data_IF_382505704787
#
_entry.id   IF_382505704787
#
_cell.length_a   1.000
_cell.length_b   1.000
_cell.length_c   1.000
_cell.angle_alpha   90.00
_cell.angle_beta   90.00
_cell.angle_gamma   90.00
#
_symmetry.space_group_name_H-M   'P 1'
#
loop_
_entity.id
_entity.type
_entity.pdbx_description
1 polymer ?
#
# COMPACT_ATOMS: atom_id res chain seq x y z
N UNK A 1 -9.39 -18.71 -19.36
CA UNK A 1 -9.87 -17.67 -19.17
C UNK A 1 -9.55 -16.84 -20.34
N UNK A 2 -10.70 -16.65 -21.17
CA UNK A 2 -10.17 -16.31 -22.60
C UNK A 2 -10.57 -14.83 -22.64
N UNK A 3 -9.81 -13.69 -23.49
CA UNK A 3 -9.86 -12.35 -23.31
C UNK A 3 -11.11 -11.65 -23.28
N UNK A 4 -12.54 -12.04 -23.45
CA UNK A 4 -13.97 -11.32 -24.01
C UNK A 4 -14.38 -11.17 -22.50
N UNK A 5 -13.93 -11.49 -21.52
CA UNK A 5 -14.64 -11.65 -20.13
C UNK A 5 -13.82 -10.26 -19.32
N UNK A 6 -13.01 -9.49 -19.81
CA UNK A 6 -12.74 -8.23 -18.99
C UNK A 6 -13.45 -6.70 -18.78
N UNK A 7 -14.72 -6.92 -19.62
CA UNK A 7 -15.70 -5.69 -19.41
C UNK A 7 -14.25 -4.44 -19.57
N UNK A 8 -14.17 -3.89 -19.09
CA UNK A 8 -14.00 -2.64 -18.99
C UNK A 8 -12.85 -2.37 -17.80
N UNK A 9 -11.99 -0.67 -18.58
CA UNK A 9 -10.69 -0.70 -17.64
C UNK A 9 -11.55 0.42 -16.75
N UNK A 10 -10.42 -0.69 -15.34
CA UNK A 10 -11.19 0.06 -13.94
C UNK A 10 -10.38 1.56 -14.14
N UNK A 11 -9.57 1.66 -14.50
CA UNK A 11 -8.81 3.35 -14.46
C UNK A 11 -9.40 4.44 -15.17
N UNK A 12 -10.40 4.34 -16.70
CA UNK A 12 -11.15 5.30 -16.85
C UNK A 12 -12.68 4.46 -18.01
N UNK A 13 -12.24 3.40 -17.68
CA UNK A 13 -14.03 2.58 -18.63
C UNK A 13 -13.69 2.43 -19.72
N UNK A 14 -13.28 2.66 -20.35
CA UNK A 14 -12.73 2.52 -21.48
C UNK A 14 -12.52 1.05 -22.15
N UNK A 15 -12.68 0.33 -23.14
CA UNK A 15 -12.55 -1.43 -23.91
C UNK A 15 -10.99 -1.88 -22.74
N UNK A 16 -11.30 -2.60 -22.02
CA UNK A 16 -10.02 -3.44 -21.23
C UNK A 16 -9.86 -4.32 -22.42
N UNK A 17 -8.00 -4.68 -23.00
CA UNK A 17 -8.06 -5.05 -23.94
C UNK A 17 -6.71 -6.55 -23.05
N UNK A 18 -7.14 -6.96 -21.53
CA UNK A 18 -6.57 -7.93 -21.02
C UNK A 18 -5.98 -7.00 -19.75
N UNK A 19 -5.70 -8.12 -18.97
CA UNK A 19 -4.62 -8.37 -17.24
C UNK A 19 -3.39 -7.54 -17.74
N UNK A 20 -3.56 -5.85 -17.59
CA UNK A 20 -2.08 -5.15 -17.07
C UNK A 20 -1.85 -5.13 -15.88
N UNK A 21 -0.42 -4.85 -15.34
CA UNK A 21 0.14 -4.72 -13.89
C UNK A 21 -1.03 -5.39 -12.88
N UNK A 22 -1.81 -6.59 -12.74
CA UNK A 22 -2.78 -7.65 -11.99
C UNK A 22 -4.01 -6.51 -12.44
N UNK A 23 -4.09 -6.00 -13.29
CA UNK A 23 -5.85 -5.02 -12.84
C UNK A 23 -6.09 -4.79 -14.77
N UNK A 24 -7.80 -5.13 -15.01
CA UNK A 24 -8.02 -5.24 -16.11
C UNK A 24 -7.95 -3.60 -16.88
N UNK A 25 -7.10 -3.44 -18.13
CA UNK A 25 -6.92 -2.15 -18.79
C UNK A 25 -7.10 -2.32 -19.90
N UNK A 26 -7.13 -0.96 -20.52
CA UNK A 26 -7.03 -0.41 -22.09
C UNK A 26 -6.00 -0.11 -22.23
N UNK A 27 -5.15 -0.31 -23.54
CA UNK A 27 -3.62 0.48 -23.97
C UNK A 27 -3.13 1.35 -23.24
N UNK A 28 -4.46 2.65 -23.75
CA UNK A 28 -3.79 3.84 -23.11
C UNK A 28 -3.44 4.06 -21.48
N UNK A 29 -4.09 3.58 -20.91
CA UNK A 29 -3.54 3.20 -18.97
C UNK A 29 -2.72 1.81 -19.06
N UNK A 30 -2.46 1.28 -19.57
CA UNK A 30 -1.26 0.36 -19.78
C UNK A 30 0.22 1.21 -19.98
N UNK A 31 -0.42 1.98 -20.96
CA UNK A 31 1.21 2.29 -21.28
C UNK A 31 1.30 3.79 -20.70
N UNK A 32 0.30 4.24 -20.31
CA UNK A 32 0.41 5.73 -19.63
C UNK A 32 0.88 5.06 -17.51
N UNK A 33 0.49 3.75 -17.65
CA UNK A 33 0.91 3.35 -16.14
C UNK A 33 2.40 3.46 -16.02
N UNK A 34 2.68 2.27 -17.24
CA UNK A 34 4.28 1.86 -17.43
C UNK A 34 5.14 3.19 -17.67
N UNK A 35 4.73 4.42 -17.93
CA UNK A 35 5.63 5.31 -18.09
C UNK A 35 5.78 6.10 -16.60
N UNK A 36 4.87 6.39 -16.11
CA UNK A 36 4.69 7.11 -14.92
C UNK A 36 4.69 7.06 -13.72
N UNK A 37 4.75 5.16 -13.78
CA UNK A 37 4.57 4.55 -12.32
C UNK A 37 5.49 4.61 -11.02
N UNK A 38 7.06 5.65 -11.25
CA UNK A 38 7.69 5.77 -11.01
C UNK A 38 7.87 7.04 -10.19
N UNK A 39 6.72 8.06 -11.08
CA UNK A 39 6.62 9.64 -10.81
C UNK A 39 5.76 9.70 -9.77
N UNK A 40 4.95 8.78 -9.05
CA UNK A 40 4.23 9.39 -7.79
C UNK A 40 4.69 10.08 -6.98
N UNK A 41 3.98 10.96 -6.63
CA UNK A 41 4.54 11.88 -5.37
C UNK A 41 5.93 12.60 -6.13
N UNK A 42 6.57 13.09 -7.14
CA UNK A 42 7.29 13.73 -7.26
C UNK A 42 6.58 15.27 -7.82
N UNK A 43 7.40 15.85 -7.74
CA UNK A 43 6.88 17.32 -8.09
C UNK A 43 6.28 17.57 -9.66
N UNK A 44 6.71 17.10 -10.42
CA UNK A 44 6.25 16.41 -11.94
C UNK A 44 4.64 16.20 -11.76
N UNK A 45 4.23 15.76 -10.68
CA UNK A 45 3.24 14.88 -10.83
C UNK A 45 2.01 15.47 -10.01
N UNK A 46 1.84 17.00 -9.78
CA UNK A 46 0.95 17.40 -8.69
C UNK A 46 -0.41 18.05 -9.71
N UNK A 47 -1.96 17.89 -8.96
CA UNK A 47 -2.83 18.06 -9.82
C UNK A 47 -2.95 19.55 -9.92
N UNK A 48 -3.89 20.26 -11.04
CA UNK A 48 -4.21 21.71 -11.14
C UNK A 48 -5.41 21.70 -10.34
N UNK A 49 -5.95 21.00 -9.79
CA UNK A 49 -7.56 21.28 -9.61
C UNK A 49 -7.41 20.29 -7.93
N UNK A 50 -8.50 20.34 -7.17
CA UNK A 50 -8.57 19.58 -5.83
C UNK A 50 -8.10 18.02 -5.90
N UNK A 51 -7.29 17.29 -6.39
CA UNK A 51 -6.74 16.59 -6.09
C UNK A 51 -7.77 15.10 -6.85
N UNK A 52 -8.88 15.49 -7.41
CA UNK A 52 -10.13 13.69 -7.16
C UNK A 52 -10.93 14.34 -8.58
N UNK A 53 -9.95 14.37 -9.52
CA UNK A 53 -10.52 14.94 -11.27
C UNK A 53 -11.14 13.85 -11.50
N UNK A 54 -12.30 13.58 -12.20
CA UNK A 54 -12.99 12.00 -12.72
C UNK A 54 -12.49 11.98 -14.28
N UNK A 55 -11.79 10.46 -14.32
CA UNK A 55 -10.94 9.84 -14.93
C UNK A 55 -12.09 8.81 -15.96
N UNK A 56 -12.12 8.98 -16.87
CA UNK A 56 -13.17 8.57 -18.52
C UNK A 56 -11.82 8.45 -18.87
N UNK A 57 -12.91 7.55 -19.95
CA UNK A 57 -12.28 7.64 -21.79
C UNK A 57 -11.94 8.76 -22.35
N UNK A 58 -13.24 9.60 -22.20
CA UNK A 58 -12.90 11.37 -22.31
C UNK A 58 -11.95 12.14 -21.66
N UNK A 59 -12.00 12.44 -20.57
CA UNK A 59 -10.79 12.92 -19.65
C UNK A 59 -9.63 12.59 -18.51
N UNK A 60 -9.33 11.34 -19.21
CA UNK A 60 -8.03 10.83 -18.71
C UNK A 60 -7.12 11.64 -19.31
N UNK A 61 -7.00 12.72 -19.91
CA UNK A 61 -5.84 13.33 -20.34
C UNK A 61 -6.37 14.67 -19.42
N UNK A 62 -7.17 14.91 -19.10
CA UNK A 62 -7.34 16.64 -18.27
C UNK A 62 -6.39 16.41 -16.92
N UNK A 63 -6.03 15.34 -16.69
CA UNK A 63 -4.87 15.28 -15.01
C UNK A 63 -4.19 13.95 -14.79
N UNK A 64 -2.82 14.34 -15.34
CA UNK A 64 -1.89 13.02 -15.22
C UNK A 64 -1.67 12.71 -13.97
N UNK A 65 -1.93 13.57 -13.04
CA UNK A 65 -1.72 13.17 -11.32
C UNK A 65 -2.85 12.16 -11.28
N UNK A 66 -4.28 12.74 -11.04
CA UNK A 66 -5.43 11.91 -10.59
C UNK A 66 -5.73 10.76 -11.39
N UNK A 67 -4.86 10.67 -12.85
CA UNK A 67 -4.70 9.66 -13.68
C UNK A 67 -4.17 8.15 -12.88
N UNK A 68 -2.75 8.95 -12.49
CA UNK A 68 -1.60 8.02 -12.03
C UNK A 68 -2.33 7.65 -10.51
N UNK A 69 -2.87 8.32 -9.79
CA UNK A 69 -3.45 8.18 -8.51
C UNK A 69 -4.61 6.90 -8.57
N UNK A 70 -5.68 7.30 -9.35
CA UNK A 70 -6.67 5.93 -9.99
C UNK A 70 -5.87 4.79 -10.47
N UNK A 71 -4.90 4.83 -11.07
CA UNK A 71 -4.35 3.57 -11.80
C UNK A 71 -3.68 2.37 -10.46
N UNK A 72 -3.40 2.99 -9.58
CA UNK A 72 -2.78 2.79 -8.13
C UNK A 72 -3.72 2.03 -7.25
N UNK A 73 -5.02 3.00 -7.23
CA UNK A 73 -6.21 2.87 -6.49
C UNK A 73 -6.95 1.46 -7.23
N UNK A 74 -6.62 1.11 -8.18
CA UNK A 74 -7.68 0.01 -8.83
C UNK A 74 -6.28 -0.92 -9.00
N UNK A 75 -5.55 -1.31 -7.80
CA UNK A 75 -4.30 -2.46 -7.61
C UNK A 75 -3.42 -2.37 -9.03
N UNK A 76 -2.99 -1.52 -9.60
CA UNK A 76 -1.90 -1.37 -10.69
C UNK A 76 -0.52 -1.89 -10.05
N UNK A 77 0.12 -2.61 -9.90
CA UNK A 77 1.23 -2.60 -9.34
C UNK A 77 2.71 -1.91 -9.83
N UNK A 78 3.60 -1.37 -9.53
CA UNK A 78 4.97 -0.48 -10.19
C UNK A 78 5.52 -2.41 -10.53
N UNK A 79 5.91 -3.13 -9.69
CA UNK A 79 6.73 -4.36 -9.02
C UNK A 79 6.70 -5.16 -10.52
N UNK A 80 5.67 -5.01 -11.22
CA UNK A 80 5.45 -5.97 -12.35
C UNK A 80 5.89 -4.76 -13.76
N UNK A 81 6.78 -3.64 -13.29
CA UNK A 81 7.10 -3.19 -14.46
C UNK A 81 8.88 -3.46 -13.81
N UNK A 82 9.66 -4.19 -15.37
CA UNK A 82 10.87 -4.39 -15.01
C UNK A 82 12.10 -3.16 -14.96
N UNK A 83 12.90 -3.57 -13.90
CA UNK A 83 13.74 -2.39 -13.97
C UNK A 83 14.57 -2.28 -15.41
N UNK A 84 15.47 -1.08 -15.37
CA UNK A 84 16.17 -1.00 -17.25
C UNK A 84 17.39 -2.08 -17.38
N UNK A 85 17.86 -2.51 -16.13
CA UNK A 85 18.84 -4.12 -15.60
C UNK A 85 18.51 -5.38 -16.37
N UNK A 86 16.74 -5.41 -15.64
CA UNK A 86 15.99 -6.51 -16.11
C UNK A 86 15.28 -6.29 -17.95
N UNK A 87 15.80 -5.48 -18.13
CA UNK A 87 14.87 -4.96 -19.77
C UNK A 87 15.96 -5.61 -20.34
N UNK A 88 17.45 -4.79 -20.11
CA UNK A 88 18.72 -5.24 -20.71
C UNK A 88 18.97 -6.84 -20.71
N UNK A 89 19.11 -7.42 -19.55
CA UNK A 89 18.77 -8.68 -19.38
C UNK A 89 18.25 -9.45 -20.39
N UNK A 90 17.11 -9.15 -20.75
CA UNK A 90 16.08 -9.85 -21.48
C UNK A 90 16.21 -9.58 -22.68
N UNK A 91 16.36 -8.22 -23.26
CA UNK A 91 17.16 -7.95 -24.56
C UNK A 91 17.94 -8.47 -24.86
N UNK A 92 19.15 -8.77 -24.17
CA UNK A 92 20.43 -9.83 -24.18
C UNK A 92 20.11 -10.96 -24.85
N UNK A 93 19.03 -11.82 -23.98
CA UNK A 93 18.32 -13.18 -24.08
C UNK A 93 17.81 -12.96 -25.33
N UNK A 94 17.17 -12.18 -25.61
CA UNK A 94 16.23 -12.10 -27.32
C UNK A 94 16.99 -12.06 -28.16
N UNK A 95 18.24 -11.18 -28.36
CA UNK A 95 19.13 -11.22 -29.22
C UNK A 95 19.94 -12.40 -29.58
N UNK A 96 20.26 -13.18 -28.14
CA UNK A 96 20.77 -14.17 -28.63
C UNK A 96 20.21 -15.77 -29.22
N UNK A 97 19.10 -15.65 -28.25
CA UNK A 97 17.72 -16.61 -29.42
C UNK A 97 17.33 -16.33 -30.64
N UNK A 98 17.33 -15.02 -30.85
CA UNK A 98 17.29 -14.85 -32.48
C UNK A 98 18.83 -15.06 -33.81
N UNK A 99 19.53 -14.99 -32.67
CA UNK A 99 21.15 -15.53 -33.63
C UNK A 99 21.13 -16.83 -33.39
N UNK A 100 20.68 -17.54 -32.25
CA UNK A 100 20.72 -19.36 -32.12
C UNK A 100 19.81 -19.71 -33.05
N UNK A 101 18.72 -19.06 -33.91
CA UNK A 101 17.39 -19.03 -34.61
C UNK A 101 18.16 -19.01 -36.16
N UNK A 102 19.25 -18.43 -36.41
CA UNK A 102 20.19 -18.12 -37.80
C UNK A 102 19.13 -17.06 -38.15
N UNK A 103 18.79 -15.99 -37.13
CA UNK A 103 18.23 -14.64 -37.75
C UNK A 103 18.84 -13.72 -38.07
N UNK A 104 20.33 -13.53 -37.46
CA UNK A 104 20.95 -12.23 -37.40
C UNK A 104 22.25 -12.74 -38.12
N UNK A 105 23.36 -12.66 -38.88
CA UNK A 105 24.18 -12.73 -39.38
C UNK A 105 24.84 -12.05 -37.74
N UNK A 106 26.33 -12.30 -37.37
CA UNK A 106 27.10 -12.07 -36.29
C UNK A 106 27.87 -10.28 -37.49
N UNK A 107 28.45 -9.34 -36.31
CA UNK A 107 29.85 -9.53 -35.85
C UNK A 107 30.28 -9.91 -34.46
N UNK A 108 31.20 -10.35 -34.17
CA UNK A 108 32.44 -9.90 -33.29
C UNK A 108 32.40 -9.24 -31.93
N UNK A 109 31.47 -9.65 -30.36
CA UNK A 109 32.20 -9.25 -29.42
C UNK A 109 31.79 -10.23 -28.41
N UNK A 110 32.16 -11.54 -28.60
CA UNK A 110 31.66 -12.84 -27.30
C UNK A 110 33.24 -13.76 -27.10
N UNK A 111 34.25 -13.03 -26.72
CA UNK A 111 35.52 -13.73 -26.14
C UNK A 111 35.32 -13.47 -24.62
N UNK A 112 34.88 -14.13 -23.69
CA UNK A 112 35.50 -14.43 -22.18
C UNK A 112 33.98 -14.28 -21.44
N UNK A 113 32.97 -15.23 -21.36
CA UNK A 113 32.19 -14.92 -20.46
C UNK A 113 31.72 -16.27 -20.40
N UNK A 114 32.16 -17.26 -19.17
CA UNK A 114 31.77 -18.76 -18.74
C UNK A 114 30.53 -19.30 -18.54
N UNK A 115 29.68 -19.55 -19.27
CA UNK A 115 28.66 -19.92 -19.86
C UNK A 115 27.68 -20.86 -18.95
N UNK A 116 28.56 -21.45 -17.81
CA UNK A 116 28.22 -22.02 -16.41
C UNK A 116 27.73 -21.02 -15.20
N UNK A 117 28.31 -20.08 -15.84
CA UNK A 117 27.64 -18.90 -14.40
C UNK A 117 26.20 -18.21 -15.17
N UNK A 118 25.65 -18.49 -16.18
CA UNK A 118 24.59 -18.13 -17.00
C UNK A 118 23.60 -18.73 -17.28
N UNK A 119 23.33 -19.96 -17.07
CA UNK A 119 22.34 -20.98 -16.87
C UNK A 119 22.31 -21.06 -14.97
N UNK A 120 22.37 -20.40 -14.25
CA UNK A 120 21.84 -19.95 -13.43
C UNK A 120 20.64 -18.99 -13.91
N UNK A 121 19.26 -19.86 -14.31
CA UNK A 121 18.17 -19.26 -14.45
C UNK A 121 17.93 -18.61 -12.78
N UNK A 122 17.37 -17.72 -12.95
CA UNK A 122 16.61 -17.22 -11.78
C UNK A 122 15.67 -18.42 -11.77
N UNK A 123 15.65 -19.42 -10.64
CA UNK A 123 14.73 -19.72 -10.16
C UNK A 123 13.89 -18.75 -9.72
N UNK A 124 12.55 -18.50 -10.03
CA UNK A 124 11.83 -17.58 -9.27
C UNK A 124 12.15 -18.50 -7.37
N UNK A 125 13.26 -17.42 -7.07
CA UNK A 125 13.14 -17.30 -5.54
C UNK A 125 11.99 -16.63 -5.33
N UNK A 126 11.09 -18.02 -5.03
CA UNK A 126 9.87 -17.20 -4.22
C UNK A 126 11.06 -16.92 -3.18
N UNK A 127 11.49 -15.84 -2.51
CA UNK A 127 12.10 -15.80 -1.38
C UNK A 127 11.27 -15.74 -0.41
N UNK A 128 11.27 -17.06 0.01
CA UNK A 128 9.87 -17.45 1.24
C UNK A 128 10.95 -16.88 2.36
N UNK A 129 10.04 -15.92 3.24
CA UNK A 129 10.65 -15.64 4.54
C UNK A 129 11.39 -16.37 5.50
N UNK A 130 12.93 -16.01 5.75
CA UNK A 130 13.42 -17.02 6.75
C UNK A 130 12.33 -17.66 7.67
N UNK A 131 12.83 -18.41 8.69
CA UNK A 131 11.94 -18.87 9.33
C UNK A 131 11.96 -18.08 10.77
N UNK A 132 12.90 -17.22 10.95
CA UNK A 132 13.07 -16.40 11.97
C UNK A 132 12.28 -15.06 11.49
N UNK A 133 12.02 -14.82 10.22
CA UNK A 133 11.00 -13.76 9.99
C UNK A 133 9.57 -14.17 9.85
N UNK A 134 9.18 -15.39 9.66
CA UNK A 134 8.02 -15.93 9.46
C UNK A 134 7.38 -16.10 11.45
N UNK A 135 8.72 -16.28 12.26
CA UNK A 135 8.47 -16.44 13.61
C UNK A 135 8.14 -14.96 14.17
N UNK A 136 8.73 -13.76 13.58
CA UNK A 136 8.48 -12.59 13.93
C UNK A 136 7.18 -12.15 13.56
N UNK A 137 6.60 -12.01 12.72
CA UNK A 137 5.34 -12.23 12.09
C UNK A 137 4.58 -12.74 12.46
N UNK A 138 4.45 -14.14 13.10
CA UNK A 138 3.49 -14.83 13.85
C UNK A 138 3.33 -14.20 15.29
N UNK A 139 4.49 -13.86 16.01
CA UNK A 139 4.66 -13.03 16.76
C UNK A 139 4.26 -12.01 16.95
N UNK A 140 3.82 -11.29 15.76
CA UNK A 140 3.41 -9.71 15.77
C UNK A 140 2.05 -10.67 15.46
N UNK A 141 1.47 -10.95 14.62
CA UNK A 141 -0.23 -11.40 14.54
C UNK A 141 -0.76 -11.80 15.82
N UNK A 142 0.13 -12.56 16.50
CA UNK A 142 -0.76 -13.38 17.81
C UNK A 142 -0.97 -12.12 18.93
N UNK A 143 0.15 -11.05 18.77
CA UNK A 143 0.01 -10.20 20.30
C UNK A 143 -1.13 -9.51 19.80
N UNK A 144 -1.19 -9.23 18.44
CA UNK A 144 -2.38 -8.22 17.87
C UNK A 144 -3.79 -8.99 18.03
N UNK A 145 -3.86 -10.58 17.63
CA UNK A 145 -5.04 -10.56 17.60
C UNK A 145 -5.61 -11.04 19.31
N UNK A 146 -4.97 -11.14 20.23
CA UNK A 146 -5.39 -11.07 21.48
C UNK A 146 -5.41 -10.13 22.20
N UNK A 147 -4.78 -8.84 21.32
CA UNK A 147 -5.40 -7.61 22.21
C UNK A 147 -5.99 -6.71 20.94
N UNK A 148 -5.72 -6.14 20.19
CA UNK A 148 -6.41 -5.03 18.82
C UNK A 148 -8.02 -5.55 18.88
N UNK A 149 -7.69 -6.82 18.25
CA UNK A 149 -9.15 -7.94 17.27
C UNK A 149 -9.74 -7.86 18.48
N UNK A 150 -9.44 -8.41 19.95
CA UNK A 150 -10.23 -9.15 20.76
C UNK A 150 -11.10 -7.60 21.33
N UNK A 151 -10.29 -6.35 21.52
CA UNK A 151 -10.86 -4.79 21.82
C UNK A 151 -11.94 -4.36 20.58
N UNK A 152 -11.55 -4.73 19.62
CA UNK A 152 -12.26 -4.69 18.42
C UNK A 152 -14.17 -4.80 19.08
N UNK A 153 -13.60 -6.36 19.02
CA UNK A 153 -14.81 -7.05 18.95
C UNK A 153 -15.93 -7.12 20.37
N UNK A 154 -14.51 -6.21 21.46
CA UNK A 154 -15.41 -6.34 23.02
C UNK A 154 -15.59 -4.93 22.94
N UNK A 155 -14.74 -4.04 24.04
CA UNK A 155 -14.64 -2.61 24.52
C UNK A 155 -14.77 -1.92 23.15
N UNK A 156 -14.26 -1.78 21.89
CA UNK A 156 -13.80 -0.91 20.98
C UNK A 156 -15.22 -1.14 19.99
N UNK A 157 -16.03 -2.11 20.24
CA UNK A 157 -17.29 -2.49 18.83
C UNK A 157 -17.81 -1.12 18.22
N UNK A 158 -18.19 -0.51 19.06
CA UNK A 158 -18.99 0.99 18.74
C UNK A 158 -18.71 1.95 18.56
N UNK A 159 -16.56 2.12 18.81
CA UNK A 159 -16.13 3.21 19.01
C UNK A 159 -15.72 4.41 18.53
N UNK A 160 -16.39 5.60 19.27
CA UNK A 160 -16.46 5.99 20.68
C UNK A 160 -17.72 5.15 21.13
N UNK A 161 -17.61 4.79 22.57
CA UNK A 161 -18.51 4.02 22.97
C UNK A 161 -20.04 4.66 22.81
N UNK A 162 -20.10 6.17 23.40
CA UNK A 162 -20.91 7.23 23.37
C UNK A 162 -20.31 8.18 22.22
N UNK A 163 -21.56 9.06 21.93
CA UNK A 163 -20.88 10.26 21.91
C UNK A 163 -20.97 11.36 22.52
N UNK A 164 -19.26 12.05 22.42
CA UNK A 164 -19.09 12.86 23.91
C UNK A 164 -19.61 14.20 23.41
N UNK A 165 -19.85 14.90 24.29
CA UNK A 165 -20.29 16.34 24.07
C UNK A 165 -18.79 17.15 24.28
N UNK A 166 -17.85 16.67 25.34
CA UNK A 166 -16.71 17.39 25.91
C UNK A 166 -15.25 16.44 25.39
N UNK A 167 -14.28 17.44 24.59
CA UNK A 167 -13.20 17.49 24.46
C UNK A 167 -12.31 16.24 25.69
N UNK A 168 -13.27 16.05 26.85
CA UNK A 168 -12.36 15.55 28.09
C UNK A 168 -12.73 14.61 27.95
N UNK A 169 -14.04 14.09 27.63
CA UNK A 169 -14.71 12.74 27.49
C UNK A 169 -14.35 11.97 26.69
N UNK A 170 -14.44 12.07 25.42
CA UNK A 170 -13.53 11.87 24.06
C UNK A 170 -12.49 11.38 24.05
N UNK A 171 -11.41 12.27 24.57
CA UNK A 171 -10.37 12.26 25.50
C UNK A 171 -9.56 10.88 26.13
N UNK A 172 -10.70 10.63 26.99
CA UNK A 172 -10.55 9.24 27.98
C UNK A 172 -10.82 8.01 27.53
N UNK A 173 -11.73 7.93 26.04
CA UNK A 173 -11.86 7.15 25.45
C UNK A 173 -10.28 6.68 24.61
N UNK A 174 -10.23 7.81 23.84
CA UNK A 174 -8.77 7.29 23.24
C UNK A 174 -7.49 7.25 24.19
N UNK A 175 -7.45 7.86 25.09
CA UNK A 175 -6.59 6.95 26.11
C UNK A 175 -6.94 5.27 26.38
N UNK A 176 -7.63 5.07 26.11
CA UNK A 176 -8.18 3.58 26.57
C UNK A 176 -7.81 2.99 25.54
N UNK A 177 -7.26 3.38 24.07
CA UNK A 177 -7.28 2.76 22.81
C UNK A 177 -5.63 2.89 22.90
N UNK A 178 -5.15 3.81 23.78
CA UNK A 178 -3.62 3.69 23.84
C UNK A 178 -2.95 2.42 24.70
N UNK A 179 -3.90 2.38 25.64
CA UNK A 179 -3.14 1.24 26.79
C UNK A 179 -3.40 0.12 25.90
N UNK A 180 -4.77 0.10 25.17
CA UNK A 180 -4.62 -1.32 24.14
C UNK A 180 -3.59 -1.81 23.14
N UNK A 181 -2.99 -0.55 22.82
CA UNK A 181 -1.89 -0.65 21.71
C UNK A 181 -0.90 -1.06 22.51
N UNK A 182 -0.39 -0.29 24.11
CA UNK A 182 0.48 -0.52 25.00
C UNK A 182 0.47 -1.94 24.99
N UNK A 183 -0.66 -2.77 25.27
CA UNK A 183 -0.53 -4.23 25.98
C UNK A 183 -0.35 -5.03 24.36
N UNK A 184 -0.58 -4.28 23.39
CA UNK A 184 -0.36 -5.08 22.24
C UNK A 184 1.77 -5.31 22.12
N UNK A 185 2.10 -4.16 22.34
CA UNK A 185 3.33 -3.96 22.09
C UNK A 185 4.03 -4.84 23.38
N UNK A 186 3.44 -4.82 24.38
CA UNK A 186 4.00 -6.30 25.73
C UNK A 186 4.15 -7.74 25.35
N UNK A 187 2.98 -7.88 24.57
CA UNK A 187 3.00 -9.22 23.85
C UNK A 187 4.06 -9.58 22.72
N UNK A 188 4.64 -8.91 22.39
CA UNK A 188 5.72 -8.95 20.79
C UNK A 188 6.97 -9.34 21.80
N UNK A 189 7.35 -10.48 21.54
CA UNK A 189 8.77 -11.14 22.18
C UNK A 189 10.12 -10.05 22.21
N UNK A 190 9.76 -10.20 20.55
CA UNK A 190 11.15 -9.23 20.25
C UNK A 190 11.06 -7.92 20.80
N UNK A 191 10.13 -6.84 20.69
CA UNK A 191 9.63 -5.74 21.25
C UNK A 191 10.10 -6.26 23.26
N UNK A 192 9.85 -7.01 23.67
CA UNK A 192 10.00 -7.34 25.22
C UNK A 192 11.98 -7.62 25.69
N UNK A 193 12.65 -8.29 24.06
CA UNK A 193 14.16 -7.99 23.87
C UNK A 193 14.92 -6.37 24.31
N UNK A 194 14.31 -5.86 24.08
CA UNK A 194 14.73 -4.26 24.00
C UNK A 194 15.24 -3.46 25.80
N UNK A 195 15.51 -3.25 25.88
CA UNK A 195 16.06 -2.60 27.06
C UNK A 195 14.87 -1.94 27.44
N UNK A 196 14.64 -1.45 28.71
CA UNK A 196 13.17 -0.84 29.41
C UNK A 196 13.39 0.78 28.96
N UNK A 197 14.83 1.06 28.85
CA UNK A 197 14.74 2.86 28.17
C UNK A 197 14.72 2.49 27.14
N UNK A 198 15.07 1.60 25.75
CA UNK A 198 14.94 1.72 24.81
C UNK A 198 12.94 1.75 23.93
N UNK A 199 12.24 0.88 25.23
CA UNK A 199 11.19 0.39 24.92
C UNK A 199 10.10 1.60 25.21
N UNK A 200 10.68 2.49 26.29
CA UNK A 200 10.13 3.84 26.73
C UNK A 200 10.35 4.84 25.53
N UNK A 201 11.08 4.94 24.97
CA UNK A 201 11.80 5.75 23.85
C UNK A 201 11.32 5.65 22.77
N UNK A 202 10.92 4.49 22.62
CA UNK A 202 10.68 4.05 21.30
C UNK A 202 8.43 4.45 21.17
N UNK A 203 8.19 4.06 22.59
CA UNK A 203 6.58 4.37 22.76
C UNK A 203 6.15 5.79 22.86
N UNK A 204 7.64 6.75 23.90
CA UNK A 204 6.95 7.79 23.81
C UNK A 204 7.48 9.19 22.63
N UNK A 205 8.23 8.65 22.16
CA UNK A 205 8.35 8.83 20.58
C UNK A 205 7.84 8.99 19.08
N UNK A 206 7.02 7.78 18.96
CA UNK A 206 6.11 7.49 18.15
C UNK A 206 4.48 7.07 18.59
N UNK A 207 3.87 7.52 19.18
CA UNK A 207 2.48 7.25 20.12
C UNK A 207 1.35 7.31 18.70
N UNK A 208 1.59 8.83 18.16
CA UNK A 208 1.06 8.82 16.93
C UNK A 208 1.35 7.67 15.98
N UNK A 209 2.00 6.95 15.31
CA UNK A 209 2.40 6.00 14.55
C UNK A 209 1.86 5.12 14.77
N UNK A 210 2.15 4.69 16.42
CA UNK A 210 1.76 3.04 17.40
C UNK A 210 0.52 3.64 17.39
N UNK A 211 -0.65 4.26 17.30
CA UNK A 211 -2.53 4.20 17.21
C UNK A 211 -2.46 3.96 15.84
N UNK A 212 -1.51 4.88 14.96
CA UNK A 212 -1.90 5.23 13.39
C UNK A 212 -2.52 3.12 12.77
N UNK A 213 -0.94 2.92 12.82
CA UNK A 213 -0.78 1.48 12.91
C UNK A 213 -2.21 0.77 12.92
N UNK A 214 -2.60 0.67 14.44
CA UNK A 214 -3.83 -0.09 14.16
C UNK A 214 -4.98 0.12 14.45
N UNK A 215 -5.25 1.79 14.27
CA UNK A 215 -6.24 2.28 13.97
C UNK A 215 -7.45 1.55 13.55
N UNK A 216 -6.61 1.88 12.11
CA UNK A 216 -8.30 0.81 10.87
C UNK A 216 -8.40 -0.69 11.12
N UNK A 217 -7.90 -1.05 11.97
CA UNK A 217 -7.73 -2.35 12.29
C UNK A 217 -8.74 -2.59 13.56
N UNK A 218 -8.64 -1.74 14.50
CA UNK A 218 -9.12 -1.93 15.72
C UNK A 218 -10.85 -0.63 15.01
N UNK A 219 -10.53 0.39 13.83
CA UNK A 219 -11.67 1.15 13.61
C UNK A 219 -11.97 0.37 12.15
N UNK A 220 -12.55 -0.14 11.55
CA UNK A 220 -12.87 -0.31 9.67
C UNK A 220 -13.42 0.46 9.26
N UNK A 221 -14.25 1.86 10.10
CA UNK A 221 -15.22 2.55 9.39
C UNK A 221 -15.82 3.41 9.90
N UNK A 222 -16.57 4.70 9.47
CA UNK A 222 -16.51 5.67 10.55
C UNK A 222 -17.73 5.22 11.47
N UNK A 223 -17.69 5.15 13.02
CA UNK A 223 -19.27 4.86 13.61
C UNK A 223 -20.01 6.17 13.56
N UNK A 224 -21.96 6.20 13.82
CA UNK A 224 -22.09 7.20 13.83
C UNK A 224 -21.98 8.28 15.30
N UNK A 225 -21.38 7.41 15.95
CA UNK A 225 -20.75 7.74 17.49
C UNK A 225 -19.55 8.97 17.12
N UNK A 226 -18.78 8.48 16.03
CA UNK A 226 -17.33 9.30 15.85
C UNK A 226 -17.83 10.55 15.50
N UNK A 227 -18.65 10.32 14.09
CA UNK A 227 -19.54 12.10 13.43
C UNK A 227 -20.24 12.52 14.38
N UNK A 228 -21.00 12.07 15.53
CA UNK A 228 -21.63 12.68 16.65
C UNK A 228 -20.88 13.09 17.16
N UNK A 229 -19.94 12.80 17.92
CA UNK A 229 -18.97 13.43 18.88
C UNK A 229 -18.24 14.21 17.95
N UNK A 230 -17.79 14.26 17.11
CA UNK A 230 -17.01 15.01 16.26
C UNK A 230 -18.08 16.50 16.10
N UNK A 231 -19.06 16.47 15.53
CA UNK A 231 -19.98 17.72 15.57
C UNK A 231 -19.87 18.40 16.78
N UNK A 232 -20.82 17.44 17.98
CA UNK A 232 -21.07 18.10 18.89
C UNK A 232 -19.60 19.24 19.68
N UNK A 233 -18.51 18.85 19.83
CA UNK A 233 -16.94 19.14 19.84
C UNK A 233 -16.67 20.53 18.88
N UNK A 234 -16.90 19.99 18.30
CA UNK A 234 -15.95 20.70 17.06
C UNK A 234 -16.92 21.50 16.23
N UNK A 235 -18.66 21.61 16.09
CA UNK A 235 -19.09 21.46 15.06
C UNK A 235 -19.10 21.03 13.60
N UNK A 236 -20.41 21.24 13.09
CA UNK A 236 -20.36 20.23 11.22
C UNK A 236 -18.82 20.50 10.41
N UNK A 237 -18.71 22.12 10.47
CA UNK A 237 -17.44 22.64 9.64
C UNK A 237 -16.33 21.68 9.32
N UNK A 238 -15.77 21.72 10.92
CA UNK A 238 -14.39 21.13 11.24
C UNK A 238 -14.65 19.69 11.02
N UNK A 239 -15.72 19.01 12.16
CA UNK A 239 -16.06 17.33 11.43
C UNK A 239 -16.21 17.39 9.63
N UNK A 240 -16.34 18.23 9.03
CA UNK A 240 -16.39 17.66 7.08
C UNK A 240 -15.18 17.51 7.27
N UNK A 241 -14.21 18.69 7.66
CA UNK A 241 -13.00 18.49 7.17
C UNK A 241 -12.12 17.31 7.88
N UNK A 242 -12.56 16.72 8.88
CA UNK A 242 -11.49 15.82 9.69
C UNK A 242 -12.07 14.70 9.25
N UNK A 243 -13.27 14.54 8.12
CA UNK A 243 -13.83 13.20 7.67
C UNK A 243 -13.32 12.66 6.35
N UNK A 244 -13.12 14.48 5.81
CA UNK A 244 -11.93 14.32 4.34
C UNK A 244 -10.73 13.39 4.25
N UNK A 245 -10.13 14.10 5.85
CA UNK A 245 -8.77 14.05 5.84
C UNK A 245 -8.26 12.34 6.55
N UNK A 246 -9.61 11.49 7.18
CA UNK A 246 -9.26 10.35 7.38
C UNK A 246 -9.58 9.58 6.24
N UNK A 247 -10.84 9.83 5.87
CA UNK A 247 -10.45 9.03 4.07
C UNK A 247 -9.63 9.33 3.46
N UNK A 248 -8.81 10.67 2.85
CA UNK A 248 -7.74 10.15 2.99
C UNK A 248 -6.93 9.45 3.15
N UNK A 249 -6.40 9.29 4.63
CA UNK A 249 -5.82 8.45 5.20
C UNK A 249 -6.05 7.05 5.18
N UNK A 250 -7.40 6.83 5.21
CA UNK A 250 -7.44 5.57 5.16
C UNK A 250 -7.05 4.73 3.47
N UNK A 251 -7.15 5.39 2.71
CA UNK A 251 -6.93 4.65 1.55
C UNK A 251 -5.31 4.99 1.01
N UNK A 252 -4.57 4.96 2.28
CA UNK A 252 -2.86 5.26 2.01
C UNK A 252 -2.46 3.94 3.09
N UNK A 253 -3.44 3.19 4.43
CA UNK A 253 -2.87 2.82 5.37
C UNK A 253 -2.99 0.89 4.64
N UNK A 254 -3.82 0.78 2.94
CA UNK A 254 -4.01 -0.35 2.86
C UNK A 254 -2.36 -0.30 2.29
N UNK A 255 -1.91 0.82 1.66
CA UNK A 255 -0.33 1.07 1.01
C UNK A 255 0.75 0.17 1.44
N UNK A 256 1.26 -0.82 0.23
CA UNK A 256 2.16 -1.83 0.99
C UNK A 256 3.41 -0.98 0.84
N UNK A 257 3.61 0.47 0.69
CA UNK A 257 4.54 1.05 0.14
C UNK A 257 5.11 1.82 1.97
N UNK A 258 4.10 2.21 2.44
CA UNK A 258 3.78 3.22 3.93
C UNK A 258 3.88 1.78 5.26
N UNK A 259 3.10 0.20 4.90
CA UNK A 259 3.26 -0.68 5.69
C UNK A 259 4.97 -0.87 5.73
N UNK A 260 5.46 -1.01 4.90
CA UNK A 260 7.21 -0.95 4.77
C UNK A 260 7.88 0.36 5.27
N UNK A 261 7.73 1.57 5.10
CA UNK A 261 8.53 2.09 6.08
C UNK A 261 8.07 2.35 7.76
N UNK A 262 6.92 1.74 8.08
CA UNK A 262 6.20 1.87 9.31
C UNK A 262 6.66 0.62 10.09
N UNK A 263 7.06 -0.81 9.18
CA UNK A 263 7.01 -2.04 10.10
C UNK A 263 8.95 -2.11 8.89
#
# INVERSE_FOLDING_TARGET
MTNRDLGRCLVCDDVAIGINFCVPTCMPCKAFFRRNAVKLGTQEFVCRYDGDCIITHKYRRSCNCCRLAKCFRVGMRKSSILSDEEREARNKLVAINRLKRGQLTQPECLIGIQLSALFRMPSKSTQYLSSSDQMLLTNIFNAYENTCILARNTTLKNYPTIQHTSIHGFGNEIAAEYEIAFEYLKLIPEFNNLTIDDRVRLIKNHPGTILHINEPLMHPGPSNNLVGTWINIFGPDITKRLFRRNRIIEQFIFDPIILKVVL
#
